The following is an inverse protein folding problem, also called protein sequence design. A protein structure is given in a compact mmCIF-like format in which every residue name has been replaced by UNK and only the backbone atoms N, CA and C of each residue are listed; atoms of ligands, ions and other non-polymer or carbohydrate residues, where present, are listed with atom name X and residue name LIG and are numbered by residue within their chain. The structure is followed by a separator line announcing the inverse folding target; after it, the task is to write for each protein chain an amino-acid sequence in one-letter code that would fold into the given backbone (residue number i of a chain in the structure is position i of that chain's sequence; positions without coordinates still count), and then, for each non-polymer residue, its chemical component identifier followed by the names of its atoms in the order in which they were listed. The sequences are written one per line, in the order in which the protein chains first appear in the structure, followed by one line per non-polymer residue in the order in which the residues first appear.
data_IF_271802086207
#
_entry.id   IF_271802086207
#
_cell.length_a   1.000
_cell.length_b   1.000
_cell.length_c   1.000
_cell.angle_alpha   90.00
_cell.angle_beta   90.00
_cell.angle_gamma   90.00
#
_symmetry.space_group_name_H-M   'P 1'
#
loop_
_entity.id
_entity.type
_entity.pdbx_description
1 polymer ?
#
# COMPACT_ATOMS: atom_id res chain seq x y z
N UNK A 1 -59.78 52.77 28.76
CA UNK A 1 -59.83 52.61 27.61
C UNK A 1 -58.27 52.11 27.24
N UNK A 2 -57.42 51.71 28.21
CA UNK A 2 -56.48 50.98 28.13
C UNK A 2 -56.30 49.86 27.82
N UNK A 3 -57.51 49.24 27.94
CA UNK A 3 -58.08 47.71 28.20
C UNK A 3 -58.68 47.57 27.08
N UNK A 4 -59.23 48.19 26.08
CA UNK A 4 -59.68 48.03 24.84
C UNK A 4 -59.12 48.38 23.77
N UNK A 5 -57.83 49.08 23.61
CA UNK A 5 -56.69 49.16 22.87
C UNK A 5 -55.98 47.81 22.73
N UNK A 6 -55.76 47.55 24.34
CA UNK A 6 -55.09 45.95 24.25
C UNK A 6 -55.65 45.14 24.04
N UNK A 7 -57.23 44.75 24.03
CA UNK A 7 -57.57 43.88 23.67
C UNK A 7 -57.61 43.92 21.88
N UNK A 8 -57.72 44.68 21.72
CA UNK A 8 -57.55 45.31 19.90
C UNK A 8 -56.49 44.61 19.18
N UNK A 9 -55.74 45.13 20.62
CA UNK A 9 -53.76 44.64 19.54
C UNK A 9 -53.99 43.30 20.02
N UNK A 10 -54.26 42.58 20.93
CA UNK A 10 -54.37 41.45 21.21
C UNK A 10 -54.91 40.32 20.75
N UNK A 11 -56.20 40.60 20.05
CA UNK A 11 -57.05 39.75 19.12
C UNK A 11 -56.10 39.82 17.48
N UNK A 12 -55.46 40.93 17.41
CA UNK A 12 -55.21 41.22 16.30
C UNK A 12 -53.63 40.32 15.92
N UNK A 13 -52.86 40.04 16.85
CA UNK A 13 -51.49 39.34 17.49
C UNK A 13 -52.34 37.61 17.54
N UNK A 14 -53.55 37.58 18.17
CA UNK A 14 -53.67 36.00 18.13
C UNK A 14 -54.08 35.39 16.70
N UNK A 15 -55.19 36.81 15.96
CA UNK A 15 -55.12 35.87 14.48
C UNK A 15 -53.90 35.62 13.64
N UNK A 16 -52.63 36.23 14.10
CA UNK A 16 -51.42 35.80 13.17
C UNK A 16 -50.67 34.80 13.88
N UNK A 17 -50.68 34.60 15.14
CA UNK A 17 -50.22 33.42 15.48
C UNK A 17 -50.18 31.96 15.41
N UNK A 18 -51.60 31.89 14.41
CA UNK A 18 -52.09 30.56 13.98
C UNK A 18 -50.82 30.71 12.51
N UNK A 19 -50.71 31.71 11.86
CA UNK A 19 -49.82 31.75 10.67
C UNK A 19 -48.20 31.77 10.83
N UNK A 20 -48.05 32.10 12.07
CA UNK A 20 -47.05 32.29 12.44
C UNK A 20 -46.25 31.05 13.12
N UNK A 21 -46.92 29.55 13.91
CA UNK A 21 -46.94 28.81 13.42
C UNK A 21 -46.88 27.86 12.60
N UNK A 22 -47.80 28.16 11.39
CA UNK A 22 -47.65 26.99 10.37
C UNK A 22 -46.61 27.97 9.33
N UNK A 23 -45.58 29.11 9.58
CA UNK A 23 -45.20 29.24 9.22
C UNK A 23 -43.18 28.66 9.60
N UNK A 24 -43.27 28.57 10.75
CA UNK A 24 -42.53 27.61 11.58
C UNK A 24 -42.49 26.32 11.21
N UNK A 25 -43.66 25.46 10.75
CA UNK A 25 -43.71 24.05 10.61
C UNK A 25 -43.32 23.89 9.69
N UNK A 26 -43.74 25.09 8.31
CA UNK A 26 -42.67 24.74 7.22
C UNK A 26 -41.78 25.40 6.90
N UNK A 27 -40.68 25.73 7.57
CA UNK A 27 -39.57 25.41 8.17
C UNK A 27 -38.86 24.61 8.87
N UNK A 28 -39.73 23.79 9.03
CA UNK A 28 -38.76 22.39 9.88
C UNK A 28 -39.32 21.48 8.92
N UNK A 29 -40.40 21.55 8.30
CA UNK A 29 -40.68 20.92 7.21
C UNK A 29 -39.58 20.37 5.97
N UNK A 30 -39.19 22.02 5.32
CA UNK A 30 -38.01 21.90 4.29
C UNK A 30 -36.52 21.53 5.02
N UNK A 31 -36.51 21.91 6.45
CA UNK A 31 -35.44 21.34 7.46
C UNK A 31 -35.36 20.14 7.05
N UNK A 32 -36.18 19.35 7.12
CA UNK A 32 -36.22 17.57 7.45
C UNK A 32 -36.10 17.27 6.20
N UNK A 33 -36.72 17.78 4.79
CA UNK A 33 -36.20 17.51 3.71
C UNK A 33 -34.96 17.82 3.13
N UNK A 34 -34.51 18.78 3.69
CA UNK A 34 -32.92 18.83 3.29
C UNK A 34 -31.92 17.73 4.18
N UNK A 35 -32.16 17.57 5.50
CA UNK A 35 -31.98 16.53 6.07
C UNK A 35 -31.49 15.25 5.42
N UNK A 36 -33.04 14.94 4.80
CA UNK A 36 -32.77 13.31 4.45
C UNK A 36 -32.15 13.68 2.79
N UNK A 37 -32.16 14.56 2.10
CA UNK A 37 -31.23 14.43 1.15
C UNK A 37 -29.75 14.80 1.43
N UNK A 38 -29.40 15.51 2.23
CA UNK A 38 -27.94 15.27 2.93
C UNK A 38 -27.80 13.67 3.12
N UNK A 39 -28.56 13.01 3.95
CA UNK A 39 -27.96 11.83 4.35
C UNK A 39 -27.89 10.84 3.17
N UNK A 40 -29.16 11.03 2.02
CA UNK A 40 -29.11 10.07 0.60
C UNK A 40 -27.52 10.64 0.28
N UNK A 41 -27.24 11.67 0.05
CA UNK A 41 -26.15 12.30 -0.57
C UNK A 41 -24.87 11.68 0.02
N UNK A 42 -24.78 11.42 1.17
CA UNK A 42 -23.27 10.72 2.55
C UNK A 42 -23.62 9.71 2.14
N UNK A 43 -25.02 9.12 2.06
CA UNK A 43 -24.92 7.19 1.79
C UNK A 43 -24.30 7.10 0.04
N UNK A 44 -24.60 8.10 -0.67
CA UNK A 44 -24.42 7.77 -1.79
C UNK A 44 -22.55 8.27 -2.43
N UNK A 45 -21.98 9.13 -1.66
CA UNK A 45 -20.69 9.47 -1.24
C UNK A 45 -20.20 7.84 -0.95
N UNK A 46 -20.12 7.31 0.07
CA UNK A 46 -19.98 6.27 0.88
C UNK A 46 -20.31 5.24 -0.23
N UNK A 47 -21.15 5.17 -0.71
CA UNK A 47 -21.20 3.53 -1.58
C UNK A 47 -20.02 4.01 -3.25
N UNK A 48 -19.96 5.30 -3.08
CA UNK A 48 -19.10 5.61 -4.54
C UNK A 48 -17.33 5.53 -3.89
N UNK A 49 -16.82 5.76 -2.95
CA UNK A 49 -15.86 5.41 -2.36
C UNK A 49 -15.70 4.07 -1.65
N UNK A 50 -16.82 3.45 -1.69
CA UNK A 50 -17.08 1.95 -1.78
C UNK A 50 -16.15 1.21 -3.02
N UNK A 51 -17.09 1.71 -3.69
CA UNK A 51 -16.68 1.04 -5.29
C UNK A 51 -15.57 1.76 -5.90
N UNK A 52 -15.19 2.67 -5.28
CA UNK A 52 -13.46 3.53 -5.76
C UNK A 52 -12.70 2.03 -4.92
N UNK A 53 -12.96 1.79 -3.49
CA UNK A 53 -11.82 0.92 -2.98
C UNK A 53 -11.90 -0.42 -3.52
N UNK A 54 -13.28 -1.25 -3.88
CA UNK A 54 -13.19 -2.32 -4.69
C UNK A 54 -12.36 -2.29 -6.03
N UNK A 55 -12.63 -1.21 -7.25
CA UNK A 55 -11.74 -1.04 -8.31
C UNK A 55 -10.45 -1.12 -7.67
N UNK A 56 -9.52 -0.09 -7.24
CA UNK A 56 -8.81 -0.34 -6.23
C UNK A 56 -7.83 -1.67 -6.19
N UNK A 57 -8.58 -2.09 -5.14
CA UNK A 57 -8.17 -3.70 -4.85
C UNK A 57 -7.85 -4.99 -5.64
N UNK A 58 -8.98 -4.61 -6.78
CA UNK A 58 -9.36 -5.38 -7.69
C UNK A 58 -8.06 -4.77 -9.45
N UNK A 59 -7.66 -3.93 -8.82
CA UNK A 59 -6.64 -3.42 -9.82
C UNK A 59 -5.21 -3.93 -9.12
N UNK A 60 -5.08 -3.80 -8.21
CA UNK A 60 -3.53 -4.03 -7.37
C UNK A 60 -3.52 -5.38 -7.74
N UNK A 61 -4.79 -6.02 -6.62
CA UNK A 61 -4.66 -7.93 -7.16
C UNK A 61 -4.24 -8.31 -8.84
N UNK A 62 -5.28 -7.75 -9.66
CA UNK A 62 -4.79 -8.05 -11.26
C UNK A 62 -3.53 -7.90 -11.72
N UNK A 63 -2.67 -6.59 -11.06
CA UNK A 63 -1.43 -5.86 -11.19
C UNK A 63 -0.30 -7.38 -10.91
N UNK A 64 -0.75 -7.46 -9.43
CA UNK A 64 0.44 -8.58 -8.72
C UNK A 64 0.11 -9.77 -9.20
N UNK A 65 -1.25 -10.11 -9.66
CA UNK A 65 -1.03 -11.63 -10.83
C UNK A 65 -0.65 -11.66 -11.86
N UNK A 66 -0.47 -10.29 -13.02
CA UNK A 66 0.43 -10.36 -14.10
C UNK A 66 1.66 -10.34 -13.90
N UNK A 67 2.19 -9.71 -12.43
CA UNK A 67 3.62 -9.18 -12.54
C UNK A 67 4.41 -10.65 -12.02
N UNK A 68 3.77 -11.87 -10.93
CA UNK A 68 3.78 -13.23 -11.12
C UNK A 68 3.58 -14.12 -12.28
N UNK A 69 3.35 -13.74 -13.02
CA UNK A 69 2.27 -14.55 -13.92
C UNK A 69 3.60 -14.62 -15.24
N UNK A 70 4.18 -12.85 -15.43
CA UNK A 70 5.17 -12.65 -16.37
C UNK A 70 6.36 -13.42 -15.85
N UNK A 71 6.97 -13.21 -14.19
CA UNK A 71 7.84 -13.63 -13.66
C UNK A 71 7.88 -15.80 -14.01
N UNK A 72 6.90 -15.96 -13.63
CA UNK A 72 6.99 -17.32 -14.32
C UNK A 72 7.08 -17.90 -15.75
N UNK A 73 6.60 -17.60 -16.51
CA UNK A 73 6.36 -17.36 -17.93
C UNK A 73 8.03 -17.08 -18.49
N UNK A 74 8.65 -15.56 -18.09
CA UNK A 74 10.24 -15.25 -17.97
C UNK A 74 11.23 -16.89 -17.16
N UNK A 75 10.59 -17.15 -16.17
CA UNK A 75 11.18 -18.46 -15.36
C UNK A 75 11.08 -19.61 -16.16
N UNK A 76 10.42 -20.17 -17.05
CA UNK A 76 9.89 -21.07 -17.62
C UNK A 76 10.86 -21.23 -18.83
N UNK A 77 10.82 -20.02 -19.68
CA UNK A 77 11.36 -19.44 -20.85
C UNK A 77 12.68 -19.67 -20.64
N UNK A 78 13.63 -19.11 -19.64
CA UNK A 78 14.45 -19.92 -19.22
C UNK A 78 15.02 -20.92 -19.06
N UNK A 79 14.32 -21.91 -18.94
CA UNK A 79 14.22 -23.28 -18.34
C UNK A 79 13.89 -24.16 -19.58
N UNK A 80 13.65 -23.35 -20.71
CA UNK A 80 13.63 -24.27 -22.11
C UNK A 80 14.86 -24.46 -22.73
N UNK A 81 14.82 -26.03 -22.50
CA UNK A 81 15.85 -27.01 -23.50
C UNK A 81 16.02 -27.04 -24.89
N UNK A 82 17.06 -26.59 -25.38
CA UNK A 82 17.69 -26.38 -26.32
C UNK A 82 17.39 -27.61 -27.64
N UNK A 83 17.87 -28.67 -26.78
CA UNK A 83 17.71 -30.53 -27.13
C UNK A 83 18.85 -30.50 -27.48
N UNK A 84 20.06 -29.93 -27.59
CA UNK A 84 21.13 -29.65 -27.89
C UNK A 84 22.02 -29.73 -26.26
N UNK A 85 22.39 -31.12 -25.74
CA UNK A 85 22.52 -31.43 -24.46
C UNK A 85 24.25 -30.61 -24.06
N UNK A 86 25.26 -30.29 -24.95
CA UNK A 86 26.27 -29.22 -24.56
C UNK A 86 25.95 -27.84 -23.94
N UNK A 87 24.93 -27.63 -25.36
CA UNK A 87 24.39 -26.28 -25.20
C UNK A 87 23.31 -25.81 -24.03
N UNK A 88 22.62 -26.82 -23.12
CA UNK A 88 21.79 -26.96 -22.08
C UNK A 88 23.08 -27.11 -21.00
N UNK A 89 23.61 -27.90 -21.25
CA UNK A 89 24.83 -28.00 -20.27
C UNK A 89 25.36 -26.72 -19.63
N UNK A 90 25.58 -26.13 -20.88
CA UNK A 90 26.35 -24.58 -20.51
C UNK A 90 25.34 -23.88 -19.65
N UNK A 91 24.13 -23.75 -20.95
CA UNK A 91 23.07 -22.51 -20.39
C UNK A 91 23.13 -22.85 -18.18
N UNK A 92 22.98 -23.98 -18.24
CA UNK A 92 22.94 -24.13 -16.57
C UNK A 92 23.61 -24.12 -15.64
N UNK A 93 24.95 -24.19 -16.45
CA UNK A 93 26.11 -23.63 -15.58
C UNK A 93 25.63 -22.28 -15.43
N UNK A 94 25.52 -21.21 -16.29
CA UNK A 94 25.96 -19.50 -16.70
C UNK A 94 25.42 -19.26 -15.22
N UNK A 95 23.91 -19.60 -14.84
CA UNK A 95 23.45 -18.84 -13.92
C UNK A 95 24.25 -19.20 -12.07
N UNK A 96 24.52 -20.36 -12.23
CA UNK A 96 26.02 -20.96 -11.10
C UNK A 96 27.08 -20.18 -10.93
N UNK A 97 27.67 -19.93 -11.97
CA UNK A 97 28.73 -19.50 -12.61
C UNK A 97 28.36 -17.75 -12.35
N UNK A 98 27.77 -17.25 -12.57
CA UNK A 98 27.29 -15.78 -12.41
C UNK A 98 27.65 -15.57 -10.55
N UNK A 99 26.51 -16.59 -10.60
CA UNK A 99 25.98 -16.61 -8.91
C UNK A 99 27.31 -16.53 -8.26
N UNK A 100 28.29 -17.50 -8.46
CA UNK A 100 29.40 -18.30 -7.71
C UNK A 100 30.75 -16.46 -8.04
N UNK A 101 30.81 -15.96 -9.18
CA UNK A 101 31.49 -14.86 -9.11
C UNK A 101 30.75 -13.89 -8.96
N UNK A 102 29.35 -13.15 -8.75
CA UNK A 102 29.22 -12.11 -7.73
C UNK A 102 29.31 -12.40 -6.32
N UNK A 103 28.94 -13.19 -5.66
CA UNK A 103 28.50 -13.52 -4.74
C UNK A 103 29.36 -13.79 -3.66
N UNK A 104 30.34 -15.21 -4.06
CA UNK A 104 31.73 -15.20 -3.69
C UNK A 104 32.72 -14.60 -3.93
N UNK A 105 33.29 -14.55 -4.74
CA UNK A 105 34.47 -13.69 -5.58
C UNK A 105 34.07 -12.59 -5.39
N UNK A 106 33.77 -11.67 -6.04
CA UNK A 106 33.72 -9.67 -6.31
C UNK A 106 33.42 -9.76 -5.13
N UNK A 107 32.11 -9.85 -4.06
CA UNK A 107 31.68 -9.46 -2.95
C UNK A 107 32.71 -9.77 -2.22
N UNK A 108 33.67 -10.45 -1.74
CA UNK A 108 34.34 -10.78 -0.78
C UNK A 108 35.79 -9.82 -1.58
N UNK A 109 36.23 -9.63 -2.50
CA UNK A 109 37.21 -8.83 -3.22
C UNK A 109 36.69 -7.75 -2.81
N UNK A 110 35.27 -7.32 -2.69
CA UNK A 110 35.43 -5.77 -2.58
C UNK A 110 35.41 -5.24 -1.37
N UNK A 111 34.58 -6.28 0.12
CA UNK A 111 34.67 -6.33 1.53
C UNK A 111 36.22 -5.97 1.48
N UNK A 112 37.64 -6.84 1.12
CA UNK A 112 38.62 -7.04 1.17
C UNK A 112 39.04 -5.58 0.96
N UNK A 113 38.87 -5.20 0.01
CA UNK A 113 39.48 -3.66 -0.50
C UNK A 113 38.83 -2.68 0.02
N UNK A 114 37.59 -2.76 0.80
CA UNK A 114 37.21 -1.69 1.78
C UNK A 114 37.97 -1.51 2.83
N UNK A 115 37.72 -2.91 3.08
CA UNK A 115 38.56 -3.02 4.74
C UNK A 115 40.23 -2.35 4.60
N UNK A 116 41.00 -2.86 3.23
CA UNK A 116 42.41 -2.27 3.35
C UNK A 116 42.21 -0.86 3.48
N UNK A 117 41.44 -0.01 2.53
CA UNK A 117 41.05 1.65 2.47
C UNK A 117 41.05 1.91 3.85
N UNK A 118 40.34 1.09 4.73
CA UNK A 118 40.02 1.72 5.95
C UNK A 118 41.27 1.96 7.03
N UNK A 119 41.71 0.65 7.04
CA UNK A 119 43.34 0.08 7.50
C UNK A 119 44.55 1.51 7.56
N UNK A 120 44.09 1.66 5.90
CA UNK A 120 45.63 2.71 5.28
C UNK A 120 45.27 4.04 5.89
N UNK A 121 43.73 4.00 6.21
CA UNK A 121 43.21 5.43 6.55
C UNK A 121 43.60 5.99 7.53
N UNK A 122 44.15 5.02 8.23
CA UNK A 122 44.70 4.77 10.34
C UNK A 122 43.33 4.62 11.20
N UNK A 123 42.39 3.84 10.50
CA UNK A 123 41.46 2.92 11.32
C UNK A 123 42.14 2.06 12.45
N UNK A 124 41.59 1.77 13.10
CA UNK A 124 42.06 0.16 14.39
C UNK A 124 41.19 -0.71 13.21
N UNK A 125 41.79 -2.18 13.24
CA UNK A 125 41.39 -2.62 12.89
C UNK A 125 40.15 -3.24 13.27
N UNK A 126 39.58 -3.52 14.25
CA UNK A 126 38.07 -3.21 15.02
C UNK A 126 36.84 -2.39 14.91
N UNK A 127 37.48 -1.25 14.49
CA UNK A 127 36.37 -0.02 14.02
C UNK A 127 36.20 -0.51 12.39
N UNK A 128 37.45 -0.60 11.73
CA UNK A 128 37.20 -0.94 10.08
C UNK A 128 36.35 -2.05 10.04
N UNK A 129 36.48 -3.28 10.80
CA UNK A 129 35.18 -4.31 10.62
C UNK A 129 34.27 -4.15 11.39
N UNK A 130 33.84 -3.20 12.16
CA UNK A 130 32.43 -2.19 12.10
C UNK A 130 32.03 -1.12 11.05
N UNK A 131 32.82 -0.92 10.52
CA UNK A 131 32.20 0.12 9.47
C UNK A 131 31.83 -0.88 8.60
N UNK A 132 32.52 -1.78 8.03
CA UNK A 132 31.99 -2.66 6.80
C UNK A 132 30.84 -3.78 7.47
N UNK A 133 30.38 -3.57 8.00
CA UNK A 133 28.92 -3.97 8.48
C UNK A 133 28.09 -2.87 8.58
N UNK A 134 27.78 -2.28 7.38
CA UNK A 134 27.09 -1.13 7.55
C UNK A 134 25.67 -1.15 6.72
N UNK A 135 25.01 -0.13 6.73
CA UNK A 135 23.84 -0.62 6.17
C UNK A 135 23.24 -1.16 4.82
N UNK A 136 24.24 -1.16 4.13
CA UNK A 136 24.39 -2.40 3.03
C UNK A 136 24.11 -4.00 3.14
N UNK A 137 25.17 -3.67 3.90
CA UNK A 137 25.38 -5.21 4.47
C UNK A 137 24.58 -5.83 5.15
N UNK A 138 23.75 -5.15 6.29
CA UNK A 138 22.70 -5.86 6.79
C UNK A 138 21.11 -5.61 6.01
N UNK A 139 21.39 -4.57 4.88
CA UNK A 139 20.48 -4.76 3.89
C UNK A 139 20.30 -6.21 3.11
N UNK A 140 21.27 -6.55 2.73
CA UNK A 140 21.77 -7.70 2.37
C UNK A 140 21.17 -9.28 2.70
N UNK A 141 22.01 -9.17 4.32
CA UNK A 141 21.47 -9.87 5.06
C UNK A 141 19.90 -9.93 5.48
N UNK A 142 19.45 -9.08 5.60
CA UNK A 142 17.95 -9.16 5.51
C UNK A 142 16.83 -9.47 4.47
N UNK A 143 17.44 -9.35 2.84
CA UNK A 143 16.51 -9.92 2.32
C UNK A 143 16.80 -11.11 1.77
N UNK A 144 18.15 -11.38 2.26
CA UNK A 144 18.48 -13.43 2.54
C UNK A 144 17.65 -13.78 3.43
N UNK A 145 17.22 -13.18 4.79
CA UNK A 145 16.27 -13.67 5.23
C UNK A 145 15.27 -13.67 5.07
N UNK A 146 14.23 -11.91 4.61
CA UNK A 146 13.10 -12.57 4.09
C UNK A 146 13.08 -13.47 2.85
N UNK A 147 13.79 -13.50 2.11
CA UNK A 147 13.90 -14.74 0.86
C UNK A 147 13.12 -16.30 1.64
N UNK A 148 14.00 -16.71 2.93
CA UNK A 148 14.22 -17.64 3.20
C UNK A 148 12.87 -17.80 4.34
N UNK A 149 12.39 -17.08 5.24
CA UNK A 149 11.62 -17.07 5.63
C UNK A 149 10.01 -16.78 5.01
N UNK A 150 10.32 -15.71 4.29
CA UNK A 150 8.66 -15.49 3.50
C UNK A 150 8.37 -16.43 2.34
N UNK A 151 9.40 -17.44 1.50
CA UNK A 151 9.20 -18.09 0.69
C UNK A 151 8.39 -19.63 1.70
N UNK A 152 9.46 -19.49 2.87
CA UNK A 152 8.85 -20.57 3.72
C UNK A 152 7.26 -20.37 4.21
N UNK A 153 6.90 -19.33 4.77
CA UNK A 153 5.32 -19.08 5.10
C UNK A 153 4.84 -19.08 3.62
N UNK A 154 5.01 -18.63 2.81
CA UNK A 154 4.41 -18.69 1.51
C UNK A 154 4.08 -19.99 1.16
N UNK A 155 4.58 -20.88 1.25
CA UNK A 155 4.80 -22.49 1.27
C UNK A 155 3.54 -23.28 1.90
N UNK A 156 3.71 -22.91 3.41
CA UNK A 156 2.95 -22.82 4.27
C UNK A 156 1.25 -22.63 4.38
N UNK A 157 1.05 -21.43 3.47
CA UNK A 157 -0.30 -21.35 3.37
C UNK A 157 -0.98 -21.72 1.98
N UNK A 158 0.03 -21.97 0.70
CA UNK A 158 -0.43 -22.63 -0.64
C UNK A 158 -0.89 -24.07 -0.06
N UNK A 159 -0.90 -24.60 1.20
CA UNK A 159 -0.97 -26.09 1.42
C UNK A 159 -0.73 -27.11 0.38
N UNK A 160 0.80 -27.10 0.09
CA UNK A 160 1.86 -27.97 -0.42
C UNK A 160 2.69 -28.30 0.69
#
# INVERSE_FOLDING_TARGET
MIETLLGTLFGGLFRLAPEALKWLDRKDERKHELAMFDKQLEADKLKGDQAIAQIDAQADATIGAAEIQAIIEATKAQAAQTGIRWVDAFNALMRPTITFWWVIVLYSVALWARFDVLVAGGQSNVQAILALWGTDEKAIVASIISFWFVDRSLRKMSGR
#
